data_IF_328617909876
#
_entry.id   IF_328617909876
#
_cell.length_a   1.000
_cell.length_b   1.000
_cell.length_c   1.000
_cell.angle_alpha   90.00
_cell.angle_beta   90.00
_cell.angle_gamma   90.00
#
_symmetry.space_group_name_H-M   'P 1'
#
loop_
_entity.id
_entity.type
_entity.pdbx_description
1 polymer ?
#
# COMPACT_ATOMS: atom_id res chain seq x y z
N UNK A 1 -8.39 26.14 10.05
CA UNK A 1 -8.97 25.71 8.92
C UNK A 1 -9.43 24.08 9.17
N UNK A 2 -10.82 24.03 8.92
CA UNK A 2 -11.52 23.31 9.14
C UNK A 2 -10.72 21.78 9.82
N UNK A 3 -10.60 22.05 11.53
CA UNK A 3 -10.19 20.97 12.26
C UNK A 3 -11.79 21.09 13.27
N UNK A 4 -12.41 21.31 12.77
CA UNK A 4 -13.84 21.00 13.73
C UNK A 4 -14.78 19.91 13.05
N UNK A 5 -15.23 19.30 14.00
CA UNK A 5 -15.97 18.47 13.56
C UNK A 5 -17.21 18.16 12.58
N UNK A 6 -17.23 17.85 11.55
CA UNK A 6 -17.61 17.82 10.69
C UNK A 6 -19.28 17.55 10.38
N UNK A 7 -20.16 17.38 11.74
CA UNK A 7 -21.37 17.73 12.03
C UNK A 7 -21.93 19.24 12.34
N UNK A 8 -20.90 19.85 12.95
CA UNK A 8 -20.85 21.19 13.23
C UNK A 8 -20.67 22.03 12.06
N UNK A 9 -20.07 21.31 10.99
CA UNK A 9 -19.58 22.51 9.94
C UNK A 9 -20.22 21.97 9.20
N UNK A 10 -20.92 20.98 8.80
CA UNK A 10 -22.46 21.28 7.78
C UNK A 10 -23.65 22.26 8.20
N UNK A 11 -23.78 21.90 9.81
CA UNK A 11 -24.58 22.79 10.26
C UNK A 11 -24.71 24.60 10.56
N UNK A 12 -22.90 24.52 10.25
CA UNK A 12 -23.44 26.02 10.49
C UNK A 12 -22.87 26.61 8.74
N UNK A 13 -22.25 25.77 7.74
CA UNK A 13 -22.35 25.64 6.38
C UNK A 13 -23.71 26.08 5.77
N UNK A 14 -24.88 25.10 6.65
CA UNK A 14 -26.39 25.39 5.85
C UNK A 14 -26.95 26.85 6.31
N UNK A 15 -26.74 27.18 8.12
CA UNK A 15 -27.07 28.28 8.28
C UNK A 15 -26.61 29.47 7.40
N UNK A 16 -24.75 29.71 6.92
CA UNK A 16 -24.39 30.45 6.13
C UNK A 16 -25.10 30.74 4.97
N UNK A 17 -25.32 28.90 4.15
CA UNK A 17 -25.66 29.35 2.65
C UNK A 17 -27.07 30.13 2.71
N UNK A 18 -28.33 29.55 3.58
CA UNK A 18 -29.40 30.21 3.88
C UNK A 18 -29.42 31.92 4.08
N UNK A 19 -28.25 32.27 4.92
CA UNK A 19 -28.42 33.69 5.22
C UNK A 19 -27.88 34.41 3.48
N UNK A 20 -26.94 33.48 2.62
CA UNK A 20 -26.19 33.94 1.63
C UNK A 20 -27.45 34.06 0.35
N UNK A 21 -28.35 32.65 0.43
CA UNK A 21 -29.72 33.31 -0.61
C UNK A 21 -30.14 34.13 -0.08
N UNK A 22 -30.81 34.73 1.23
CA UNK A 22 -31.26 36.00 2.08
C UNK A 22 -30.98 37.14 1.41
N UNK A 23 -29.41 37.43 1.79
CA UNK A 23 -28.92 38.81 1.16
C UNK A 23 -28.61 38.75 -0.96
N UNK A 24 -28.80 37.34 -0.84
CA UNK A 24 -28.32 37.51 -2.65
C UNK A 24 -26.83 37.56 -2.99
N UNK A 25 -25.96 37.14 -1.78
CA UNK A 25 -24.69 37.30 -2.08
C UNK A 25 -24.21 35.89 -2.42
N UNK A 26 -23.66 35.82 -3.35
CA UNK A 26 -23.18 34.19 -4.41
C UNK A 26 -22.00 33.82 -3.72
N UNK A 27 -21.56 34.97 -2.99
CA UNK A 27 -19.95 34.26 -2.74
C UNK A 27 -20.23 33.83 -1.67
N UNK A 28 -20.68 34.59 -0.11
CA UNK A 28 -21.54 33.31 0.63
C UNK A 28 -21.97 32.21 0.70
N UNK A 29 -22.78 32.14 -0.18
CA UNK A 29 -23.66 30.78 -0.94
C UNK A 29 -23.06 29.54 -1.83
N UNK A 30 -21.99 30.14 -2.53
CA UNK A 30 -21.29 28.91 -2.81
C UNK A 30 -20.22 28.46 -2.12
N UNK A 31 -19.85 29.44 -1.07
CA UNK A 31 -18.90 29.41 -0.15
C UNK A 31 -19.06 28.40 0.75
N UNK A 32 -20.31 28.80 1.38
CA UNK A 32 -21.03 27.75 1.87
C UNK A 32 -21.45 26.27 1.56
N UNK A 33 -21.88 26.27 0.76
CA UNK A 33 -22.32 25.40 -0.34
C UNK A 33 -20.59 24.26 -0.48
N UNK A 34 -19.50 24.61 -0.79
CA UNK A 34 -18.37 24.11 -0.19
C UNK A 34 -17.80 23.40 0.40
N UNK A 35 -18.33 24.26 1.92
CA UNK A 35 -17.94 24.09 3.37
C UNK A 35 -19.18 22.99 3.74
N UNK A 36 -20.30 22.52 3.10
CA UNK A 36 -21.59 21.63 3.36
C UNK A 36 -20.96 20.29 2.81
N UNK A 37 -20.52 20.89 1.64
CA UNK A 37 -20.20 19.39 0.64
C UNK A 37 -18.87 18.65 1.15
N UNK A 38 -17.66 19.45 1.74
CA UNK A 38 -16.69 18.30 2.27
C UNK A 38 -16.89 18.13 3.62
N UNK A 39 -18.12 18.57 4.41
CA UNK A 39 -18.28 18.14 5.96
C UNK A 39 -19.18 16.92 5.65
N UNK A 40 -19.93 16.90 3.95
CA UNK A 40 -21.11 15.44 3.95
C UNK A 40 -20.00 14.39 3.30
N UNK A 41 -18.85 14.90 2.69
CA UNK A 41 -18.14 13.95 2.35
C UNK A 41 -17.43 13.63 3.53
N UNK A 42 -16.87 14.20 4.64
CA UNK A 42 -16.14 13.76 5.71
C UNK A 42 -17.04 12.50 6.64
N UNK A 43 -18.56 13.13 6.54
CA UNK A 43 -19.71 11.91 7.16
C UNK A 43 -20.12 10.84 6.08
N UNK A 44 -19.02 10.54 5.00
CA UNK A 44 -19.12 9.53 4.42
C UNK A 44 -20.55 9.26 3.47
N UNK A 45 -21.14 10.82 3.40
CA UNK A 45 -22.59 10.95 2.11
C UNK A 45 -21.85 11.92 0.85
N UNK A 46 -20.68 11.11 0.14
CA UNK A 46 -19.51 11.20 -0.28
C UNK A 46 -20.61 12.03 -2.33
N UNK A 47 -21.40 11.36 -2.20
CA UNK A 47 -22.39 11.56 -3.74
C UNK A 47 -22.67 12.72 -3.45
N UNK A 48 -23.43 13.20 -2.13
CA UNK A 48 -24.26 14.38 -1.50
C UNK A 48 -23.27 15.44 -1.99
N UNK A 49 -22.12 15.23 -0.78
CA UNK A 49 -21.05 16.17 -0.82
C UNK A 49 -20.46 16.50 -1.76
N UNK A 50 -19.80 15.98 -2.67
CA UNK A 50 -19.24 15.93 -4.08
C UNK A 50 -20.28 16.73 -5.02
N UNK A 51 -21.66 16.72 -5.07
CA UNK A 51 -22.44 17.76 -6.08
C UNK A 51 -22.43 19.14 -5.22
N UNK A 52 -22.38 19.11 -3.69
CA UNK A 52 -22.53 20.61 -3.44
C UNK A 52 -21.26 20.95 -3.99
N UNK A 53 -19.77 20.27 -4.00
CA UNK A 53 -19.04 20.88 -4.05
C UNK A 53 -18.50 21.19 -5.92
N UNK A 54 -19.27 20.59 -6.82
CA UNK A 54 -19.50 20.67 -7.94
C UNK A 54 -19.67 21.89 -8.88
N UNK A 55 -21.30 22.26 -7.87
CA UNK A 55 -22.14 23.29 -8.07
C UNK A 55 -21.26 24.63 -7.69
N UNK A 56 -20.62 24.86 -6.09
CA UNK A 56 -19.65 25.76 -5.99
C UNK A 56 -18.63 25.81 -6.66
N UNK A 57 -17.76 24.97 -7.42
CA UNK A 57 -16.90 25.50 -8.44
C UNK A 57 -17.44 25.70 -9.63
N UNK A 58 -18.46 24.88 -9.87
CA UNK A 58 -18.68 25.24 -11.68
C UNK A 58 -19.37 27.12 -11.16
N UNK A 59 -19.69 27.68 -10.59
CA UNK A 59 -19.81 28.83 -10.16
C UNK A 59 -18.49 29.91 -9.96
N UNK A 60 -18.02 29.08 -9.41
CA UNK A 60 -16.52 29.84 -9.86
C UNK A 60 -15.44 30.02 -10.98
N UNK A 61 -15.79 28.37 -11.79
CA UNK A 61 -15.62 28.36 -12.85
C UNK A 61 -15.79 29.82 -13.74
N UNK A 62 -17.46 29.44 -13.90
CA UNK A 62 -18.39 30.94 -14.27
C UNK A 62 -17.85 31.96 -14.36
N UNK A 63 -16.96 32.76 -13.15
CA UNK A 63 -16.93 34.10 -12.66
C UNK A 63 -18.13 34.34 -12.24
N UNK A 64 -18.88 33.67 -11.82
CA UNK A 64 -20.03 34.21 -10.93
C UNK A 64 -19.80 34.70 -9.45
N UNK A 65 -18.78 34.38 -8.77
CA UNK A 65 -18.12 34.57 -7.40
C UNK A 65 -16.99 35.56 -8.13
N UNK A 66 -17.86 37.06 -6.77
CA UNK A 66 -16.94 37.98 -7.31
C UNK A 66 -15.77 38.17 -6.12
N UNK A 67 -15.41 37.36 -5.19
CA UNK A 67 -14.62 37.58 -4.32
C UNK A 67 -13.74 36.44 -4.45
N UNK A 68 -11.99 36.56 -4.63
CA UNK A 68 -10.71 35.51 -5.26
C UNK A 68 -10.86 34.74 -3.90
N UNK A 69 -10.78 35.27 -3.02
CA UNK A 69 -10.51 34.39 -1.53
C UNK A 69 -11.76 32.85 -1.77
N UNK A 70 -12.47 33.39 -1.74
CA UNK A 70 -14.48 32.36 -1.70
C UNK A 70 -13.90 31.42 -3.13
N UNK A 71 -13.40 32.43 -3.82
CA UNK A 71 -13.28 31.47 -5.31
C UNK A 71 -12.06 30.28 -4.90
N UNK A 72 -10.73 30.59 -4.29
CA UNK A 72 -9.88 29.98 -4.22
C UNK A 72 -10.01 28.86 -3.19
N UNK A 73 -11.04 29.26 -2.11
CA UNK A 73 -11.39 28.59 -1.03
C UNK A 73 -12.19 27.52 -1.70
N UNK A 74 -13.42 27.33 -2.38
CA UNK A 74 -14.17 26.64 -3.15
C UNK A 74 -13.63 25.62 -3.76
N UNK A 75 -12.47 26.12 -4.53
CA UNK A 75 -11.70 25.19 -5.58
C UNK A 75 -10.90 24.14 -4.45
N UNK A 76 -10.27 24.99 -3.26
CA UNK A 76 -9.50 24.44 -2.42
C UNK A 76 -10.39 22.82 -1.81
N UNK A 77 -11.33 23.41 -1.31
CA UNK A 77 -12.49 22.66 -0.51
C UNK A 77 -12.83 21.40 -1.81
N UNK A 78 -12.98 21.77 -2.73
CA UNK A 78 -13.46 20.39 -3.99
C UNK A 78 -12.22 19.16 -4.20
N UNK A 79 -10.88 19.84 -3.98
CA UNK A 79 -8.92 19.30 -4.24
C UNK A 79 -9.42 18.57 -2.98
N UNK A 80 -9.71 19.11 -2.09
CA UNK A 80 -9.03 18.23 -0.60
C UNK A 80 -10.80 17.34 -0.61
N UNK A 81 -11.31 17.81 -0.79
CA UNK A 81 -12.57 16.12 -0.51
C UNK A 81 -12.62 15.06 -1.73
N UNK A 82 -11.65 15.22 -2.84
CA UNK A 82 -11.78 14.41 -3.86
C UNK A 82 -10.23 13.65 -3.34
N UNK A 83 -9.41 14.64 -2.57
CA UNK A 83 -7.95 13.85 -1.64
C UNK A 83 -8.39 13.07 -0.55
N UNK A 84 -9.86 12.93 0.09
CA UNK A 84 -10.10 12.46 0.72
C UNK A 84 -10.69 11.55 0.83
N UNK A 85 -11.93 11.49 -0.44
CA UNK A 85 -12.72 10.53 -1.10
C UNK A 85 -11.57 9.55 -1.65
N UNK A 86 -10.48 10.04 -2.33
CA UNK A 86 -9.42 9.03 -3.19
C UNK A 86 -10.28 9.35 -4.38
N UNK A 87 -11.22 10.12 -5.36
CA UNK A 87 -11.89 10.65 -5.81
C UNK A 87 -10.79 11.19 -7.16
N UNK A 88 -9.59 10.34 -7.44
CA UNK A 88 -8.29 10.87 -8.41
C UNK A 88 -8.65 11.37 -9.67
N UNK A 89 -9.92 10.89 -10.44
CA UNK A 89 -10.16 11.28 -11.53
C UNK A 89 -10.50 12.59 -11.77
N UNK A 90 -12.19 12.75 -10.64
CA UNK A 90 -12.40 14.19 -10.71
C UNK A 90 -11.84 15.35 -9.80
N UNK A 91 -10.64 14.67 -9.47
CA UNK A 91 -9.24 15.68 -8.72
C UNK A 91 -8.39 16.02 -10.18
N UNK A 92 -7.92 15.01 -11.16
CA UNK A 92 -7.13 15.36 -12.33
C UNK A 92 -8.06 16.26 -13.57
N UNK A 93 -9.52 16.61 -13.32
CA UNK A 93 -10.14 17.00 -14.48
C UNK A 93 -10.40 18.49 -13.94
N UNK A 94 -10.52 18.40 -12.48
CA UNK A 94 -10.73 20.24 -11.67
C UNK A 94 -9.25 20.52 -11.55
N UNK A 95 -8.32 19.54 -11.41
CA UNK A 95 -6.67 20.43 -11.82
C UNK A 95 -5.88 21.26 -12.82
N UNK A 96 -6.88 20.17 -14.12
CA UNK A 96 -6.25 20.63 -15.21
C UNK A 96 -6.72 22.03 -15.50
N UNK A 97 -8.08 22.55 -15.28
CA UNK A 97 -8.28 23.21 -15.05
C UNK A 97 -8.30 24.79 -13.95
N UNK A 98 -7.91 23.82 -13.02
CA UNK A 98 -7.25 25.18 -12.00
C UNK A 98 -5.75 25.75 -12.96
N UNK A 99 -4.79 24.74 -13.19
CA UNK A 99 -3.84 24.75 -14.02
C UNK A 99 -3.32 25.96 -14.75
N UNK A 100 -4.23 25.81 -15.80
CA UNK A 100 -4.82 26.94 -16.62
C UNK A 100 -4.68 28.30 -16.06
N UNK A 101 -5.69 28.54 -15.36
CA UNK A 101 -5.88 29.56 -14.76
C UNK A 101 -4.92 30.06 -13.90
N UNK A 102 -3.97 29.07 -12.81
CA UNK A 102 -3.07 29.39 -12.25
C UNK A 102 -1.73 29.77 -12.72
N UNK A 103 -1.48 29.50 -14.26
CA UNK A 103 -0.34 29.78 -14.80
C UNK A 103 -0.16 31.67 -15.14
N UNK A 104 -1.58 32.46 -14.84
CA UNK A 104 -1.25 33.75 -15.12
C UNK A 104 -0.92 34.65 -13.30
N UNK A 105 0.65 34.95 -13.53
CA UNK A 105 1.33 35.26 -12.30
C UNK A 105 0.49 35.87 -11.26
N UNK A 106 -0.84 36.67 -11.53
CA UNK A 106 -1.54 37.52 -10.31
C UNK A 106 -2.27 36.37 -9.31
N UNK A 107 -2.42 34.78 -9.89
CA UNK A 107 -3.10 33.79 -8.77
C UNK A 107 -2.41 32.76 -8.23
N UNK A 108 -0.59 32.89 -8.70
CA UNK A 108 -0.30 31.18 -8.68
C UNK A 108 0.05 30.97 -6.71
N UNK A 109 0.22 32.54 -5.87
CA UNK A 109 0.07 32.47 -4.70
C UNK A 109 -1.50 31.82 -4.42
N UNK A 110 -2.11 32.33 -4.75
CA UNK A 110 -3.05 32.16 -3.62
C UNK A 110 -4.22 30.83 -4.18
N UNK A 111 -3.81 30.09 -5.09
CA UNK A 111 -3.87 28.61 -5.49
C UNK A 111 -2.49 27.76 -4.87
N UNK A 112 -1.82 28.46 -4.12
CA UNK A 112 -0.64 27.28 -3.29
C UNK A 112 -1.21 26.38 -2.39
N UNK A 113 -1.86 26.41 -1.60
CA UNK A 113 -3.03 25.59 -0.99
C UNK A 113 -3.54 24.26 -1.83
N UNK A 114 -4.06 24.84 -3.16
CA UNK A 114 -5.13 24.08 -3.88
C UNK A 114 -3.82 22.88 -4.67
N UNK A 115 -2.88 23.33 -4.88
CA UNK A 115 -1.70 23.09 -5.68
C UNK A 115 -0.93 21.80 -4.49
N UNK A 116 -0.28 21.82 -3.30
CA UNK A 116 -0.38 21.47 -2.28
C UNK A 116 -1.35 20.00 -2.29
N UNK A 117 -2.13 20.15 -2.14
CA UNK A 117 -3.52 18.97 -2.74
C UNK A 117 -3.50 18.50 -3.52
N UNK A 118 -3.51 18.86 -4.48
CA UNK A 118 -3.07 18.30 -6.26
C UNK A 118 -2.14 17.43 -6.23
N UNK A 119 -0.60 18.04 -5.68
CA UNK A 119 0.59 17.15 -5.85
C UNK A 119 -0.36 16.00 -4.86
N UNK A 120 -0.77 15.53 -3.61
CA UNK A 120 -1.63 15.00 -2.74
C UNK A 120 -1.95 13.90 -3.87
N UNK A 121 -2.81 14.68 -4.62
CA UNK A 121 -3.33 13.46 -5.76
C UNK A 121 -2.66 13.00 -6.64
N UNK A 122 -1.88 13.57 -7.14
CA UNK A 122 -0.35 13.06 -7.92
C UNK A 122 0.62 11.99 -7.48
N UNK A 123 0.64 12.41 -5.81
CA UNK A 123 1.39 11.10 -5.27
C UNK A 123 0.42 9.84 -5.20
N UNK A 124 -0.67 10.16 -5.03
CA UNK A 124 -1.96 8.66 -5.24
C UNK A 124 -1.63 8.21 -6.66
N UNK A 125 -1.34 9.20 -7.78
CA UNK A 125 -1.74 8.58 -9.23
C UNK A 125 -0.24 8.09 -9.78
N UNK A 126 0.85 8.04 -8.78
CA UNK A 126 1.76 7.82 -9.07
C UNK A 126 2.73 8.71 -10.05
N UNK A 127 2.15 9.64 -10.49
CA UNK A 127 2.68 10.99 -10.92
C UNK A 127 3.56 11.56 -10.31
N UNK A 128 4.96 10.76 -9.69
CA UNK A 128 5.55 11.29 -8.50
C UNK A 128 6.68 12.43 -9.04
N UNK A 129 7.38 12.60 -9.94
CA UNK A 129 8.05 13.54 -10.59
C UNK A 129 6.90 14.94 -10.34
N UNK A 130 5.77 15.34 -11.30
CA UNK A 130 5.28 16.43 -11.55
C UNK A 130 4.75 16.79 -9.70
N UNK A 131 4.45 15.57 -8.88
CA UNK A 131 4.40 16.18 -7.37
C UNK A 131 5.28 16.15 -7.23
N UNK A 132 6.17 16.40 -7.10
CA UNK A 132 7.89 16.81 -6.33
C UNK A 132 7.98 18.14 -6.56
N UNK A 133 7.82 18.52 -8.38
CA UNK A 133 8.45 19.74 -8.52
C UNK A 133 7.19 20.77 -8.08
N UNK A 134 6.19 20.26 -8.07
CA UNK A 134 4.94 21.18 -7.28
C UNK A 134 4.70 21.51 -6.22
N UNK A 135 5.10 20.78 -5.23
CA UNK A 135 5.55 20.62 -3.68
C UNK A 135 6.48 21.61 -3.29
N UNK A 136 7.68 21.52 -4.07
CA UNK A 136 9.05 21.99 -4.04
C UNK A 136 9.04 23.61 -4.12
N UNK A 137 7.99 24.04 -5.82
CA UNK A 137 8.01 25.27 -5.76
C UNK A 137 7.16 25.54 -4.89
N UNK A 138 5.88 25.18 -4.11
CA UNK A 138 4.77 25.72 -3.36
C UNK A 138 5.37 25.93 -2.05
N UNK A 139 6.43 25.25 -1.61
CA UNK A 139 6.89 25.11 0.02
C UNK A 139 7.96 26.34 -0.11
N UNK A 140 8.47 26.68 -1.18
CA UNK A 140 9.52 27.89 -1.87
C UNK A 140 9.05 29.12 -1.88
N UNK A 141 7.52 29.31 -2.47
CA UNK A 141 6.77 30.56 -2.19
C UNK A 141 5.95 30.61 -1.34
N UNK A 142 5.87 29.39 -0.37
CA UNK A 142 4.91 30.13 0.71
C UNK A 142 6.13 30.46 2.20
N UNK A 143 7.08 29.77 1.93
CA UNK A 143 8.35 29.67 3.08
C UNK A 143 8.73 31.70 2.96
N UNK A 144 8.74 32.23 1.27
CA UNK A 144 8.65 33.48 1.33
C UNK A 144 7.54 34.58 1.79
N UNK A 145 6.37 33.78 2.13
CA UNK A 145 5.68 34.97 2.12
C UNK A 145 4.36 34.62 3.33
N UNK A 146 4.02 33.43 3.24
CA UNK A 146 3.05 33.15 4.53
C UNK A 146 3.42 31.60 4.94
N UNK A 147 4.97 31.75 6.03
CA UNK A 147 5.74 30.58 6.03
C UNK A 147 4.65 29.52 6.60
N UNK A 148 3.97 29.72 7.90
CA UNK A 148 2.89 28.98 8.43
C UNK A 148 2.02 27.96 7.32
N UNK A 149 1.60 28.66 6.01
CA UNK A 149 0.92 27.82 5.43
C UNK A 149 1.46 26.68 4.39
N UNK A 150 3.00 26.29 4.58
CA UNK A 150 4.08 25.53 3.59
C UNK A 150 3.59 24.54 4.28
N UNK A 151 2.79 24.65 5.66
CA UNK A 151 3.34 23.03 6.46
C UNK A 151 2.05 21.71 6.10
N UNK A 152 0.96 22.04 5.14
CA UNK A 152 0.32 20.98 4.42
C UNK A 152 1.41 20.18 3.21
N UNK A 153 2.38 21.19 2.36
CA UNK A 153 3.13 20.88 1.44
C UNK A 153 4.10 20.13 1.94
N UNK A 154 4.88 20.54 3.68
CA UNK A 154 6.21 19.69 3.65
C UNK A 154 5.42 18.25 4.45
N UNK A 155 4.73 18.23 4.57
CA UNK A 155 3.70 16.72 5.36
C UNK A 155 3.05 15.79 3.89
N UNK A 156 2.53 16.24 2.78
CA UNK A 156 2.68 16.00 1.58
C UNK A 156 4.19 15.11 0.49
N UNK A 157 4.99 16.61 0.92
CA UNK A 157 6.99 16.18 0.94
C UNK A 157 6.98 15.21 1.19
N UNK A 158 7.37 14.91 2.70
CA UNK A 158 7.31 14.16 3.11
C UNK A 158 6.68 12.74 2.80
N UNK A 159 5.88 12.26 2.79
CA UNK A 159 4.71 11.29 2.24
C UNK A 159 5.36 11.00 0.90
N UNK A 160 5.93 11.87 0.11
CA UNK A 160 6.32 11.47 -1.31
C UNK A 160 7.82 10.84 -1.16
N UNK A 161 8.72 11.57 0.03
CA UNK A 161 9.91 10.80 -0.33
C UNK A 161 10.14 9.51 1.07
N UNK A 162 9.10 9.34 1.48
CA UNK A 162 8.98 7.90 2.36
C UNK A 162 8.89 6.65 1.35
N UNK A 163 7.65 6.89 -0.06
CA UNK A 163 7.14 6.48 -0.67
C UNK A 163 8.27 6.09 -1.78
N UNK A 164 9.13 7.20 -2.45
CA UNK A 164 10.38 7.03 -3.13
C UNK A 164 11.55 6.03 -2.39
N UNK A 165 11.52 5.96 -0.98
CA UNK A 165 12.37 5.07 -0.38
C UNK A 165 13.21 6.32 0.44
N UNK A 166 13.42 7.62 0.19
CA UNK A 166 14.10 8.30 0.52
C UNK A 166 13.80 8.89 2.22
N UNK A 167 13.98 8.05 3.22
CA UNK A 167 13.26 8.15 4.44
C UNK A 167 14.13 9.03 5.36
N UNK A 168 15.46 9.34 5.37
CA UNK A 168 16.30 10.36 5.79
C UNK A 168 15.51 11.88 5.71
N UNK A 169 15.09 12.05 4.25
CA UNK A 169 14.12 13.37 3.85
C UNK A 169 12.83 13.45 4.52
N UNK A 170 12.57 12.14 4.37
CA UNK A 170 10.87 12.34 5.13
C UNK A 170 10.95 12.28 6.41
N UNK A 171 12.20 11.89 6.99
CA UNK A 171 12.12 11.97 8.61
C UNK A 171 12.46 13.98 8.90
N UNK A 172 13.27 14.21 8.16
CA UNK A 172 14.30 15.74 7.83
C UNK A 172 12.54 16.72 7.89
N UNK A 173 11.64 16.59 7.06
CA UNK A 173 10.45 17.42 6.72
C UNK A 173 9.37 17.30 7.45
N UNK A 174 9.51 16.21 8.07
CA UNK A 174 8.67 16.09 9.19
C UNK A 174 8.78 16.78 10.59
N UNK A 175 9.81 16.73 10.90
CA UNK A 175 10.54 17.36 11.50
C UNK A 175 10.83 18.81 11.75
N UNK A 176 10.77 19.41 10.27
CA UNK A 176 10.55 20.94 10.15
C UNK A 176 9.18 20.98 10.32
N UNK A 177 8.45 20.50 9.35
CA UNK A 177 6.60 20.59 10.41
C UNK A 177 6.14 20.74 11.64
N UNK A 178 6.76 20.05 12.28
CA UNK A 178 6.34 19.81 13.81
C UNK A 178 7.15 21.15 13.93
N UNK A 179 8.35 21.77 13.51
CA UNK A 179 8.19 23.13 14.24
C UNK A 179 8.20 24.24 14.17
N UNK A 180 7.67 25.44 14.79
CA UNK A 180 7.38 26.51 14.59
C UNK A 180 7.95 26.75 13.56
N UNK A 181 6.84 27.96 12.50
CA UNK A 181 5.67 27.82 12.91
C UNK A 181 4.46 27.02 12.35
N UNK A 182 4.85 25.98 12.05
CA UNK A 182 4.14 25.14 10.57
C UNK A 182 3.13 24.23 11.73
N UNK A 183 3.73 23.65 13.64
CA UNK A 183 3.11 22.76 13.90
C UNK A 183 1.96 22.92 14.71
N UNK A 184 1.16 24.10 14.32
CA UNK A 184 -0.06 24.29 14.54
C UNK A 184 -1.00 23.97 13.86
N UNK A 185 -0.93 24.06 12.33
CA UNK A 185 -1.37 23.71 11.21
C UNK A 185 -1.62 21.91 10.57
N UNK A 186 -0.70 21.16 11.57
CA UNK A 186 -0.55 19.78 10.58
C UNK A 186 -0.39 18.75 11.54
N UNK A 187 -0.53 19.06 13.14
CA UNK A 187 -0.16 18.44 14.27
C UNK A 187 -0.79 16.76 13.79
N UNK A 188 -2.23 16.64 13.12
CA UNK A 188 -3.00 15.56 13.34
C UNK A 188 -2.33 14.97 12.36
N UNK A 189 -1.96 15.12 11.17
CA UNK A 189 -1.61 14.61 10.00
C UNK A 189 0.30 14.58 9.81
N UNK A 190 0.52 14.68 10.83
CA UNK A 190 2.24 14.79 11.48
C UNK A 190 2.07 13.50 11.89
N UNK A 191 1.22 13.21 13.00
CA UNK A 191 0.91 11.84 13.80
C UNK A 191 0.64 10.90 12.88
N UNK A 192 -0.06 11.17 11.95
CA UNK A 192 -0.67 10.10 10.95
C UNK A 192 1.07 9.77 9.64
N UNK A 193 1.66 10.54 9.84
CA UNK A 193 2.88 10.43 8.88
C UNK A 193 3.89 9.74 9.23
N UNK A 194 4.34 9.82 10.92
CA UNK A 194 5.17 9.51 11.64
C UNK A 194 4.75 7.85 11.41
N UNK A 195 3.48 8.06 12.17
CA UNK A 195 2.56 6.42 12.05
C UNK A 195 3.31 5.43 11.01
N UNK A 196 3.06 5.77 9.71
CA UNK A 196 3.03 5.73 8.52
C UNK A 196 5.23 5.32 7.88
N UNK A 197 5.82 6.27 8.61
CA UNK A 197 7.06 6.20 8.39
C UNK A 197 7.86 5.24 9.66
N UNK A 198 7.75 4.84 10.52
CA UNK A 198 7.23 4.26 11.86
C UNK A 198 7.50 2.31 11.22
N UNK A 199 6.26 2.37 10.62
CA UNK A 199 6.37 1.11 10.57
C UNK A 199 7.03 1.01 8.68
N UNK A 200 7.24 1.30 8.10
CA UNK A 200 8.62 1.39 6.74
C UNK A 200 9.41 0.93 7.76
N UNK A 201 10.19 1.69 8.54
CA UNK A 201 11.10 1.38 9.94
C UNK A 201 11.30 -0.12 10.44
N UNK A 202 10.09 -0.69 10.27
CA UNK A 202 9.91 -1.69 10.94
C UNK A 202 9.46 -1.53 12.36
N UNK A 203 9.41 -0.52 12.99
CA UNK A 203 8.95 0.15 14.72
C UNK A 203 7.70 0.19 14.21
N UNK A 204 6.62 -1.17 14.33
CA UNK A 204 5.58 -1.35 14.43
C UNK A 204 5.21 -0.74 16.31
N UNK A 205 5.66 -0.68 16.95
CA UNK A 205 5.60 -0.54 18.50
C UNK A 205 5.03 1.44 18.63
N UNK A 206 6.17 1.89 18.24
CA UNK A 206 5.74 3.60 17.30
C UNK A 206 4.88 4.14 16.74
N UNK A 207 5.08 3.20 15.74
CA UNK A 207 3.97 3.54 14.52
C UNK A 207 2.47 3.03 15.35
N UNK A 208 2.34 2.23 15.86
CA UNK A 208 0.50 2.11 16.61
C UNK A 208 0.93 3.31 17.34
N UNK A 209 1.66 3.76 18.06
CA UNK A 209 1.72 5.04 19.26
C UNK A 209 0.96 6.04 18.57
N UNK A 210 1.81 6.34 17.36
CA UNK A 210 1.29 7.62 17.08
C UNK A 210 0.19 7.58 15.86
N UNK A 211 -0.28 6.49 15.12
CA UNK A 211 -1.86 6.35 15.00
C UNK A 211 -2.69 6.47 15.72
N UNK A 212 -2.68 5.63 17.25
CA UNK A 212 -3.86 5.66 17.94
C UNK A 212 -3.63 7.17 18.39
N UNK A 213 -2.90 8.13 18.72
CA UNK A 213 -3.00 9.66 18.99
C UNK A 213 -3.57 10.19 17.71
N UNK A 214 -3.45 10.06 16.88
CA UNK A 214 -3.98 10.30 15.16
C UNK A 214 -5.64 10.33 15.83
N UNK A 215 -5.84 9.09 15.57
CA UNK A 215 -7.30 8.37 15.76
C UNK A 215 -8.20 9.16 16.72
N UNK A 216 -7.51 9.23 18.26
CA UNK A 216 -8.19 10.01 19.46
C UNK A 216 -8.19 11.65 18.84
N UNK A 217 -7.47 12.41 17.91
CA UNK A 217 -7.73 13.78 17.66
C UNK A 217 -8.85 13.67 16.41
N UNK A 218 -8.88 12.79 15.87
CA UNK A 218 -10.31 12.99 14.72
C UNK A 218 -11.51 12.01 15.46
N UNK A 219 -12.60 13.50 15.33
CA UNK A 219 -13.96 13.24 15.21
C UNK A 219 -14.06 11.86 14.79
N UNK A 220 -15.52 10.92 15.91
CA UNK A 220 -15.67 9.35 15.50
C UNK A 220 -16.57 9.56 14.13
N UNK A 221 -17.25 10.78 14.23
CA UNK A 221 -18.08 11.27 12.34
C UNK A 221 -17.32 11.19 11.13
N UNK A 222 -16.05 11.59 11.58
CA UNK A 222 -15.02 12.11 9.98
C UNK A 222 -14.60 10.67 9.46
N UNK A 223 -15.45 9.81 8.86
CA UNK A 223 -15.37 8.51 8.73
C UNK A 223 -13.82 8.57 7.70
N UNK A 224 -14.19 9.48 7.04
CA UNK A 224 -12.52 8.86 5.98
C UNK A 224 -11.35 9.34 6.62
N UNK A 225 -11.11 10.63 7.64
CA UNK A 225 -9.31 10.66 8.20
C UNK A 225 -9.58 9.18 8.80
N UNK A 226 -10.70 8.47 9.91
CA UNK A 226 -10.48 7.13 10.11
C UNK A 226 -10.23 6.37 9.87
N UNK A 227 -10.62 6.30 8.57
CA UNK A 227 -10.40 4.99 7.38
C UNK A 227 -8.84 4.86 7.28
N UNK A 228 -7.98 6.35 6.81
CA UNK A 228 -6.71 6.58 7.05
C UNK A 228 -5.65 5.77 8.18
N UNK A 229 -6.52 5.86 9.12
CA UNK A 229 -5.45 5.96 10.59
C UNK A 229 -6.10 4.38 10.90
N UNK A 230 -6.76 4.00 10.63
CA UNK A 230 -7.39 2.11 10.91
C UNK A 230 -6.24 1.33 9.62
N UNK A 231 -6.75 1.94 8.68
CA UNK A 231 -5.74 1.00 7.76
C UNK A 231 -4.05 0.95 8.00
N UNK A 232 -3.56 1.84 8.46
CA UNK A 232 -2.13 1.92 9.11
C UNK A 232 -2.02 1.02 10.25
N UNK A 233 -3.13 0.96 11.44
CA UNK A 233 -3.30 0.77 12.30
C UNK A 233 -3.36 -0.88 12.33
N UNK A 234 -4.60 -1.13 11.05
CA UNK A 234 -4.08 -2.94 11.22
C UNK A 234 -2.81 -3.06 10.67
N UNK A 235 -2.67 -2.42 9.59
CA UNK A 235 -0.84 -3.07 9.39
C UNK A 235 0.31 -2.82 10.64
N UNK A 236 0.05 -1.82 11.41
CA UNK A 236 0.63 -2.05 12.76
C UNK A 236 0.66 -3.45 13.52
N UNK A 237 -0.65 -4.10 14.13
CA UNK A 237 -1.51 -5.17 14.38
C UNK A 237 -0.95 -6.01 14.32
N UNK A 238 -0.86 -6.12 12.51
CA UNK A 238 -0.37 -7.70 11.72
C UNK A 238 1.20 -7.54 12.00
N UNK A 239 1.87 -6.75 12.00
CA UNK A 239 3.36 -6.43 12.09
C UNK A 239 3.83 -6.71 13.44
N UNK A 240 3.05 -6.44 14.82
CA UNK A 240 3.02 -7.31 15.96
C UNK A 240 2.54 -8.70 15.84
N UNK A 241 2.21 -8.98 15.33
CA UNK A 241 1.36 -10.52 15.28
C UNK A 241 -0.04 -10.87 16.22
N UNK A 242 -0.34 -9.26 16.46
CA UNK A 242 -1.16 -9.43 17.46
C UNK A 242 -2.83 -9.45 16.98
N UNK A 243 -3.04 -10.51 16.51
CA UNK A 243 -4.59 -10.90 15.91
C UNK A 243 -6.05 -10.39 16.04
N UNK A 244 -5.68 -10.43 17.73
CA UNK A 244 -7.06 -10.22 18.18
C UNK A 244 -7.32 -8.65 18.16
N UNK A 245 -6.09 -7.83 17.87
CA UNK A 245 -6.18 -6.33 17.86
C UNK A 245 -6.33 -5.83 16.45
N UNK A 246 -5.76 -6.86 15.57
CA UNK A 246 -5.79 -6.70 14.34
C UNK A 246 -6.93 -6.93 13.91
N UNK A 247 -8.08 -8.13 14.19
CA UNK A 247 -9.59 -8.28 13.79
C UNK A 247 -10.27 -6.87 14.45
N UNK A 248 -10.02 -6.55 15.56
CA UNK A 248 -10.91 -5.33 16.79
C UNK A 248 -10.99 -4.13 15.03
N UNK A 249 -9.76 -3.83 15.23
CA UNK A 249 -9.34 -2.88 14.21
C UNK A 249 -9.96 -3.02 13.13
N UNK A 250 -9.92 -4.06 12.11
CA UNK A 250 -10.40 -4.55 10.73
C UNK A 250 -12.27 -4.44 10.74
N UNK A 251 -12.26 -4.58 12.07
CA UNK A 251 -14.43 -4.83 12.30
C UNK A 251 -14.28 -2.87 12.36
N UNK A 252 -13.48 -2.18 13.07
CA UNK A 252 -13.87 -0.86 12.80
C UNK A 252 -13.81 -0.40 11.50
N UNK A 253 -12.94 -0.64 10.82
CA UNK A 253 -12.69 -0.23 9.33
C UNK A 253 -13.82 -0.50 8.35
N UNK A 254 -14.21 -1.75 8.41
CA UNK A 254 -15.15 -2.31 8.02
C UNK A 254 -16.63 -1.44 8.21
N UNK A 255 -17.39 -1.04 9.22
CA UNK A 255 -18.32 -0.58 9.80
C UNK A 255 -18.01 0.96 9.54
N UNK A 256 -16.65 1.71 9.06
CA UNK A 256 -16.55 3.05 8.36
C UNK A 256 -16.64 2.77 7.09
N UNK A 257 -16.29 1.81 6.40
CA UNK A 257 -16.44 1.58 4.70
C UNK A 257 -17.93 1.28 4.66
N UNK A 258 -18.53 0.86 5.56
CA UNK A 258 -19.79 0.16 4.60
C UNK A 258 -20.72 1.76 4.91
N UNK A 259 -20.41 2.97 5.14
CA UNK A 259 -20.59 4.07 5.45
C UNK A 259 -20.60 4.57 4.34
N UNK A 260 -19.00 5.01 3.96
CA UNK A 260 -18.68 5.59 2.70
C UNK A 260 -18.84 5.05 1.34
N UNK A 261 -18.43 3.28 1.65
CA UNK A 261 -18.73 3.07 -0.20
C UNK A 261 -18.37 3.27 -1.16
N UNK A 262 -17.17 4.09 -1.08
CA UNK A 262 -16.50 4.13 -2.32
C UNK A 262 -15.25 3.02 -2.73
N UNK A 263 -15.21 2.81 -4.18
CA UNK A 263 -14.74 1.93 -4.31
C UNK A 263 -13.09 1.80 -4.28
N UNK A 264 -12.61 3.13 -3.84
CA UNK A 264 -10.68 3.06 -3.83
C UNK A 264 -10.86 3.02 -1.68
N UNK A 265 -12.12 2.70 -1.21
CA UNK A 265 -12.12 2.74 0.33
C UNK A 265 -12.63 1.14 0.32
N UNK A 266 -13.46 0.44 -0.68
CA UNK A 266 -13.31 -0.89 -0.84
C UNK A 266 -11.80 -1.67 -0.83
N UNK A 267 -11.00 -0.78 -1.57
CA UNK A 267 -9.62 -1.38 -2.39
C UNK A 267 -9.04 -2.22 -0.96
N UNK A 268 -9.07 -0.40 -0.06
CA UNK A 268 -8.36 -0.51 1.15
C UNK A 268 -8.55 -1.82 2.34
N UNK A 269 -9.97 -1.59 2.44
CA UNK A 269 -10.44 -2.60 3.00
C UNK A 269 -10.14 -3.92 2.60
N UNK A 270 -10.08 -4.43 1.19
CA UNK A 270 -10.11 -5.86 1.16
C UNK A 270 -8.52 -6.11 1.51
N UNK A 271 -7.57 -4.80 1.17
CA UNK A 271 -6.33 -5.21 1.51
C UNK A 271 -5.85 -5.10 2.98
N UNK A 272 -6.36 -4.34 3.81
CA UNK A 272 -6.31 -5.06 4.87
C UNK A 272 -6.94 -6.22 5.92
N UNK A 273 -7.94 -6.79 5.12
CA UNK A 273 -8.42 -7.93 4.99
C UNK A 273 -8.03 -9.31 5.19
N UNK A 274 -6.97 -8.68 3.74
CA UNK A 274 -6.05 -9.72 3.21
C UNK A 274 -5.08 -9.44 4.28
N UNK A 275 -4.29 -8.58 4.80
CA UNK A 275 -3.23 -9.02 5.56
C UNK A 275 -3.28 -8.74 6.81
N UNK A 276 -4.73 -9.18 7.49
CA UNK A 276 -5.35 -10.10 8.44
C UNK A 276 -5.28 -11.67 8.73
N UNK A 277 -5.91 -11.63 7.51
CA UNK A 277 -6.65 -12.74 6.66
C UNK A 277 -4.67 -14.12 6.82
N UNK A 278 -3.68 -12.88 6.54
CA UNK A 278 -2.57 -13.50 6.13
C UNK A 278 -1.58 -14.37 6.90
N UNK A 279 -2.28 -14.19 8.87
CA UNK A 279 -1.77 -14.43 9.98
C UNK A 279 -1.96 -15.74 10.05
N UNK A 280 -3.32 -16.23 9.51
CA UNK A 280 -3.74 -17.49 10.07
C UNK A 280 -4.18 -18.28 8.40
N UNK A 281 -5.06 -18.05 7.41
CA UNK A 281 -5.34 -18.60 6.44
C UNK A 281 -4.61 -17.86 5.61
N UNK A 282 -3.84 -18.66 4.22
CA UNK A 282 -3.02 -18.06 3.20
C UNK A 282 -4.06 -17.77 1.62
N UNK A 283 -5.13 -18.83 2.03
CA UNK A 283 -6.28 -18.64 1.00
C UNK A 283 -7.28 -17.98 1.17
N UNK A 284 -7.94 -17.24 2.38
CA UNK A 284 -8.55 -16.48 2.27
C UNK A 284 -7.65 -14.70 2.16
N UNK A 285 -7.17 -14.86 2.44
CA UNK A 285 -5.29 -13.57 1.91
C UNK A 285 -5.22 -13.60 0.48
N UNK A 286 -5.11 -14.39 0.09
CA UNK A 286 -4.97 -14.60 -1.55
C UNK A 286 -6.54 -13.81 -2.03
N UNK A 287 -7.35 -14.41 -1.45
CA UNK A 287 -8.55 -13.86 -2.35
C UNK A 287 -9.01 -12.55 -2.18
N UNK A 288 -8.34 -11.74 -1.00
CA UNK A 288 -8.83 -10.05 -0.12
C UNK A 288 -7.72 -9.51 -1.20
N UNK A 289 -6.48 -10.58 -1.38
CA UNK A 289 -4.99 -9.41 -2.34
C UNK A 289 -5.15 -9.03 -3.64
N UNK A 290 -6.15 -10.61 -4.47
CA UNK A 290 -6.37 -10.49 -5.89
C UNK A 290 -7.84 -9.36 -5.91
N UNK A 291 -8.63 -9.49 -5.04
CA UNK A 291 -9.45 -8.63 -4.76
C UNK A 291 -9.20 -6.38 -4.65
N UNK A 292 -8.26 -6.65 -3.81
CA UNK A 292 -7.54 -5.41 -3.64
C UNK A 292 -6.64 -4.95 -4.97
N UNK A 293 -6.01 -6.02 -5.37
CA UNK A 293 -5.29 -5.65 -6.69
C UNK A 293 -6.24 -4.78 -7.61
N UNK A 294 -6.93 -5.70 -8.08
CA UNK A 294 -7.86 -5.43 -9.05
C UNK A 294 -8.97 -3.70 -9.08
N UNK A 295 -9.28 -3.43 -7.96
CA UNK A 295 -10.00 -2.60 -7.18
C UNK A 295 -8.82 -1.18 -7.12
N UNK A 296 -7.99 -1.25 -6.74
CA UNK A 296 -6.41 -0.17 -6.65
C UNK A 296 -6.12 0.03 -7.94
N UNK A 297 -6.47 -0.86 -9.11
CA UNK A 297 -6.13 -0.88 -10.60
C UNK A 297 -7.24 0.15 -11.24
N UNK A 298 -8.35 -0.33 -10.48
CA UNK A 298 -9.26 0.62 -11.29
C UNK A 298 -9.78 1.93 -10.46
N UNK A 299 -8.64 1.88 -9.92
CA UNK A 299 -8.95 3.64 -9.17
C UNK A 299 -6.93 3.97 -9.19
N UNK A 300 -7.06 4.47 -10.18
CA UNK A 300 -5.64 4.53 -10.61
C UNK A 300 -4.11 4.35 -9.61
N UNK A 301 -4.73 3.84 -8.83
CA UNK A 301 -3.59 4.17 -7.38
C UNK A 301 -2.42 2.90 -7.55
N UNK A 302 -1.27 3.05 -8.47
CA UNK A 302 -0.33 1.93 -8.69
C UNK A 302 0.54 1.86 -7.80
N UNK A 303 0.61 2.30 -7.21
CA UNK A 303 1.84 1.98 -5.31
C UNK A 303 0.83 0.93 -4.74
N UNK A 304 -0.48 1.21 -4.43
CA UNK A 304 -1.02 0.80 -3.40
C UNK A 304 -1.58 -0.90 -4.14
N UNK A 305 -1.75 -0.94 -5.38
CA UNK A 305 -1.88 -1.76 -6.39
C UNK A 305 -0.68 -2.92 -6.42
N UNK A 306 0.68 -2.17 -6.42
CA UNK A 306 1.93 -3.18 -6.83
C UNK A 306 2.20 -3.81 -5.42
N UNK A 307 1.99 -2.94 -4.02
CA UNK A 307 2.19 -3.82 -2.75
C UNK A 307 0.81 -4.26 -2.76
N UNK A 308 -0.07 -4.64 -3.01
CA UNK A 308 -1.10 -5.69 -3.07
C UNK A 308 -0.24 -6.79 -3.43
N UNK A 309 -0.36 -6.42 -4.74
CA UNK A 309 0.36 -7.72 -5.50
C UNK A 309 1.64 -8.49 -4.43
N UNK A 310 2.60 -7.41 -4.27
CA UNK A 310 4.02 -8.34 -3.46
C UNK A 310 2.81 -9.48 -1.84
N UNK A 311 2.27 -8.65 -1.48
CA UNK A 311 1.44 -9.84 -0.14
C UNK A 311 0.54 -10.35 -1.11
N UNK A 312 -0.08 -10.54 -2.05
CA UNK A 312 -0.56 -11.56 -2.27
C UNK A 312 0.86 -12.77 -2.98
N UNK A 313 1.82 -12.34 -3.52
CA UNK A 313 3.06 -12.89 -3.66
C UNK A 313 3.39 -13.95 -2.54
N UNK A 314 3.46 -13.12 -1.38
CA UNK A 314 3.56 -14.03 -0.02
C UNK A 314 2.83 -14.90 0.14
N UNK A 315 1.41 -14.51 0.11
CA UNK A 315 0.38 -15.39 0.10
C UNK A 315 0.10 -16.90 -0.47
N UNK A 316 0.61 -16.29 -1.98
CA UNK A 316 0.78 -17.76 -3.44
C UNK A 316 1.68 -18.68 -2.86
N UNK A 317 2.71 -17.87 -2.30
CA UNK A 317 4.18 -18.83 -1.79
C UNK A 317 3.39 -19.54 -0.69
N UNK A 318 3.23 -19.33 0.38
CA UNK A 318 2.57 -19.84 1.72
C UNK A 318 1.81 -21.34 1.07
N UNK A 319 1.19 -20.90 0.07
CA UNK A 319 0.23 -22.19 -0.77
C UNK A 319 0.83 -22.66 -1.43
N UNK A 320 2.10 -22.37 -1.93
CA UNK A 320 2.88 -23.92 -2.72
C UNK A 320 3.31 -23.66 -3.80
N UNK A 321 2.26 -22.58 -4.17
CA UNK A 321 2.39 -21.73 -5.41
C UNK A 321 3.17 -21.20 -6.16
N UNK A 322 5.10 -21.33 -5.80
CA UNK A 322 6.18 -20.36 -6.27
C UNK A 322 5.74 -19.80 -7.41
N UNK A 323 5.44 -20.22 -8.47
CA UNK A 323 6.13 -19.94 -9.95
C UNK A 323 4.61 -18.55 -9.73
N UNK A 324 3.66 -18.72 -9.68
CA UNK A 324 2.60 -17.74 -9.44
C UNK A 324 2.97 -16.49 -8.66
N UNK A 325 3.45 -16.67 -7.64
CA UNK A 325 4.03 -15.74 -6.70
C UNK A 325 4.86 -14.91 -7.47
N UNK A 326 6.22 -15.73 -8.12
CA UNK A 326 7.36 -14.41 -8.16
C UNK A 326 6.71 -13.80 -9.63
N UNK A 327 5.47 -14.14 -10.35
CA UNK A 327 5.29 -13.91 -11.67
C UNK A 327 4.11 -12.05 -10.85
N UNK A 328 3.78 -12.59 -9.80
CA UNK A 328 3.16 -11.37 -9.53
C UNK A 328 4.38 -10.23 -8.81
N UNK A 329 5.09 -10.71 -7.68
CA UNK A 329 6.33 -10.07 -7.22
C UNK A 329 6.88 -9.54 -8.56
N UNK A 330 7.01 -9.73 -9.69
CA UNK A 330 7.81 -8.96 -10.63
C UNK A 330 7.18 -8.45 -11.76
N UNK A 331 5.61 -8.41 -11.61
CA UNK A 331 4.82 -7.70 -12.05
C UNK A 331 4.81 -6.39 -11.45
N UNK A 332 4.23 -6.51 -9.47
CA UNK A 332 4.67 -5.24 -9.17
C UNK A 332 6.13 -4.42 -8.76
N UNK A 333 7.46 -5.00 -9.12
CA UNK A 333 8.60 -4.39 -9.49
C UNK A 333 8.39 -3.52 -10.66
N UNK A 334 7.97 -4.01 -11.89
CA UNK A 334 7.39 -2.95 -13.01
C UNK A 334 7.26 -2.12 -12.36
N UNK A 335 6.41 -2.05 -12.08
CA UNK A 335 5.19 -0.93 -11.36
C UNK A 335 5.80 0.57 -10.76
N UNK A 336 6.57 -0.48 -9.55
CA UNK A 336 7.45 0.69 -8.78
C UNK A 336 8.61 1.11 -9.26
N UNK A 337 9.23 0.10 -10.17
CA UNK A 337 9.98 1.10 -11.29
C UNK A 337 9.67 2.30 -12.24
N UNK A 338 8.49 2.07 -12.84
CA UNK A 338 8.06 3.19 -13.50
C UNK A 338 7.64 4.69 -12.88
N UNK A 339 6.86 4.04 -11.50
CA UNK A 339 6.64 5.46 -10.98
C UNK A 339 7.71 5.78 -9.84
N UNK A 340 9.13 5.10 -9.76
CA UNK A 340 9.73 5.96 -9.00
C UNK A 340 10.50 5.12 -7.68
N UNK A 341 9.39 4.26 -6.97
CA UNK A 341 10.10 3.49 -6.10
C UNK A 341 10.82 2.96 -5.49
N UNK A 342 11.84 3.07 -5.80
CA UNK A 342 13.44 2.83 -6.08
C UNK A 342 13.63 1.53 -4.69
N UNK A 343 13.22 2.06 -3.84
CA UNK A 343 13.50 1.07 -2.66
C UNK A 343 12.05 -0.35 -2.08
N UNK A 344 10.88 0.35 -2.67
CA UNK A 344 10.43 -1.09 -2.99
C UNK A 344 10.47 -1.94 -4.43
N UNK A 345 10.78 -1.82 -5.36
CA UNK A 345 11.93 -2.18 -6.28
C UNK A 345 12.52 -3.44 -5.64
N UNK A 346 13.68 -2.89 -5.02
CA UNK A 346 14.59 -3.23 -4.55
C UNK A 346 14.33 -4.42 -3.36
N UNK A 347 13.24 -4.13 -2.66
CA UNK A 347 12.64 -5.03 -1.66
C UNK A 347 11.93 -6.11 -2.50
N UNK A 348 10.99 -6.00 -3.43
CA UNK A 348 10.22 -6.88 -4.03
C UNK A 348 10.93 -8.13 -4.87
N UNK A 349 12.25 -7.45 -5.54
CA UNK A 349 13.40 -8.31 -6.08
C UNK A 349 14.32 -9.13 -5.61
N UNK A 350 14.53 -8.54 -4.39
CA UNK A 350 14.90 -9.41 -2.97
C UNK A 350 14.31 -10.64 -2.92
N UNK A 351 12.45 -10.16 -2.74
CA UNK A 351 12.13 -12.06 -2.54
C UNK A 351 11.85 -12.39 -3.11
N UNK A 352 11.48 -11.64 -4.60
CA UNK A 352 11.66 -12.96 -5.77
C UNK A 352 12.64 -13.62 -6.04
N UNK A 353 14.07 -12.86 -5.62
CA UNK A 353 15.06 -14.23 -5.46
C UNK A 353 15.16 -15.23 -4.46
N UNK A 354 14.30 -14.57 -3.32
CA UNK A 354 14.61 -15.60 -2.23
C UNK A 354 13.98 -16.53 -2.72
N UNK A 355 12.47 -16.58 -3.27
CA UNK A 355 11.47 -17.55 -3.62
C UNK A 355 12.28 -18.35 -4.49
N UNK A 356 12.87 -17.47 -5.64
CA UNK A 356 13.96 -18.20 -6.84
C UNK A 356 14.58 -18.92 -5.74
N UNK A 357 15.83 -19.12 -5.14
CA UNK A 357 16.41 -19.62 -4.77
C UNK A 357 16.27 -20.87 -3.89
N UNK A 358 15.05 -20.57 -3.35
CA UNK A 358 13.73 -22.00 -2.15
C UNK A 358 13.31 -22.51 -3.59
N UNK A 359 13.46 -22.24 -5.09
CA UNK A 359 12.77 -23.28 -5.87
C UNK A 359 13.68 -23.52 -6.47
N UNK A 360 14.73 -23.51 -6.41
CA UNK A 360 16.13 -24.46 -7.31
C UNK A 360 16.36 -25.73 -6.52
N UNK A 361 15.39 -25.86 -5.40
CA UNK A 361 15.22 -27.08 -4.43
C UNK A 361 13.90 -27.61 -4.89
N UNK A 362 14.44 -28.33 -6.09
CA UNK A 362 13.27 -30.09 -6.37
C UNK A 362 13.79 -30.49 -4.96
N UNK A 363 12.74 -31.05 -4.83
CA UNK A 363 13.20 -31.86 -3.44
C UNK A 363 13.94 -33.28 -3.95
N UNK A 364 14.86 -32.59 -3.63
CA UNK A 364 16.25 -34.11 -3.58
C UNK A 364 15.52 -34.23 -1.66
N UNK A 365 14.36 -35.22 -1.45
CA UNK A 365 14.26 -35.99 -1.45
C UNK A 365 15.49 -36.57 -1.27
N UNK A 366 16.11 -36.99 -0.19
CA UNK A 366 17.13 -37.75 0.20
C UNK A 366 17.24 -38.84 -1.25
N UNK A 367 17.91 -39.06 -2.08
CA UNK A 367 17.83 -39.46 -3.04
C UNK A 367 18.11 -41.18 -2.61
N UNK A 368 18.22 -41.33 -1.49
CA UNK A 368 18.46 -42.66 -0.33
C UNK A 368 16.80 -42.68 0.19
N UNK A 369 16.00 -41.80 0.27
CA UNK A 369 14.89 -42.09 0.34
C UNK A 369 13.83 -42.47 -0.25
N UNK A 370 14.16 -42.34 -1.25
CA UNK A 370 13.46 -43.03 -2.52
C UNK A 370 13.73 -44.88 -2.82
N UNK A 371 15.17 -45.09 -2.30
CA UNK A 371 15.57 -46.75 -1.99
C UNK A 371 15.26 -47.31 -0.57
N UNK A 372 14.05 -48.45 -0.80
CA UNK A 372 14.27 -49.47 0.67
C UNK A 372 15.45 -49.42 0.99
N UNK A 373 15.31 -49.83 2.55
CA UNK A 373 16.45 -50.46 2.94
C UNK A 373 17.42 -51.54 2.84
N UNK A 374 17.08 -52.39 2.03
CA UNK A 374 17.49 -53.59 1.48
C UNK A 374 18.22 -53.12 -0.03
N UNK A 375 17.50 -51.86 -0.76
CA UNK A 375 18.20 -50.95 -1.95
C UNK A 375 19.26 -50.67 -1.75
N UNK A 376 19.57 -49.92 -0.33
CA UNK A 376 20.22 -49.03 0.47
C UNK A 376 21.62 -50.04 0.35
N UNK A 377 21.25 -51.16 1.12
CA UNK A 377 22.75 -52.05 1.48
C UNK A 377 22.95 -52.79 0.36
N UNK A 378 22.63 -53.32 -0.64
CA UNK A 378 22.70 -53.42 -1.90
C UNK A 378 23.51 -52.26 -3.01
N UNK A 379 23.21 -50.97 -2.66
CA UNK A 379 23.68 -50.18 -2.95
C UNK A 379 25.30 -49.72 -2.17
N UNK A 380 25.30 -49.99 -1.25
CA UNK A 380 26.59 -49.95 -0.51
C UNK A 380 27.36 -51.19 -0.73
N UNK A 381 27.14 -52.27 -0.76
CA UNK A 381 27.72 -53.44 -1.17
C UNK A 381 28.25 -53.23 -2.88
N UNK A 382 27.61 -52.83 -3.70
CA UNK A 382 27.73 -52.60 -4.67
C UNK A 382 29.04 -51.02 -4.97
N UNK A 383 29.07 -50.34 -3.82
CA UNK A 383 29.87 -49.17 -4.05
C UNK A 383 31.56 -50.03 -3.48
N UNK A 384 31.36 -51.21 -2.38
CA UNK A 384 32.28 -51.40 -2.40
C UNK A 384 32.97 -52.79 -3.13
N UNK A 385 32.27 -52.62 -4.54
CA UNK A 385 33.09 -53.14 -5.60
C UNK A 385 32.75 -54.67 -5.78
N UNK A 386 31.99 -55.20 -5.18
CA UNK A 386 31.03 -56.88 -5.09
C UNK A 386 30.93 -56.82 -6.34
N UNK A 387 30.73 -57.97 -6.82
CA UNK A 387 29.55 -58.51 -7.74
C UNK A 387 28.32 -59.03 -7.32
N UNK A 388 27.43 -59.41 -8.66
CA UNK A 388 26.39 -59.42 -8.08
C UNK A 388 26.04 -61.03 -7.28
N UNK A 389 26.98 -61.98 -7.60
CA UNK A 389 27.13 -63.20 -7.03
C UNK A 389 27.90 -63.20 -5.68
N UNK A 390 28.60 -62.67 -5.72
CA UNK A 390 29.07 -62.22 -3.79
C UNK A 390 28.27 -60.85 -2.69
N UNK A 391 27.37 -60.64 -3.62
CA UNK A 391 26.22 -59.83 -2.85
C UNK A 391 25.09 -60.86 -2.49
N UNK A 392 25.20 -61.33 -3.45
CA UNK A 392 23.84 -62.69 -3.31
C UNK A 392 24.37 -63.31 -2.12
N UNK A 393 25.53 -64.03 -1.52
CA UNK A 393 25.95 -64.72 -1.19
C UNK A 393 25.91 -64.43 0.42
N UNK A 394 26.68 -62.57 0.11
CA UNK A 394 26.65 -62.37 1.65
C UNK A 394 25.56 -61.96 2.30
N UNK A 395 24.27 -61.56 1.26
CA UNK A 395 22.96 -60.97 1.79
C UNK A 395 22.13 -62.70 1.53
N UNK A 396 22.58 -63.35 2.13
CA UNK A 396 21.54 -64.91 1.61
C UNK A 396 20.30 -64.63 0.56
N UNK A 397 21.14 -64.53 -0.82
CA UNK A 397 20.09 -64.34 -1.72
C UNK A 397 20.33 -65.00 -2.98
N UNK A 398 19.38 -64.92 -4.23
CA UNK A 398 19.93 -65.68 -5.46
C UNK A 398 20.56 -64.19 -6.62
N UNK A 399 21.47 -64.58 -7.09
CA UNK A 399 22.05 -63.91 -7.81
C UNK A 399 21.26 -62.87 -8.91
N UNK A 400 19.86 -63.72 -9.65
CA UNK A 400 18.70 -63.18 -10.04
C UNK A 400 18.46 -61.87 -9.45
N UNK A 401 17.91 -62.42 -7.94
CA UNK A 401 17.40 -61.17 -6.89
C UNK A 401 18.10 -59.91 -6.71
N UNK A 402 19.43 -60.41 -6.59
CA UNK A 402 20.44 -58.62 -6.86
C UNK A 402 20.46 -58.34 -7.64
N UNK A 403 20.26 -58.89 -9.13
CA UNK A 403 20.51 -58.25 -10.15
C UNK A 403 19.15 -57.23 -10.50
N UNK A 404 17.96 -57.92 -10.15
CA UNK A 404 16.65 -56.86 -10.41
C UNK A 404 16.72 -55.61 -9.07
N UNK A 405 17.12 -56.01 -7.96
CA UNK A 405 17.69 -54.66 -7.00
C UNK A 405 18.34 -53.83 -7.86
N UNK A 406 19.58 -54.26 -8.41
CA UNK A 406 20.64 -52.86 -8.87
C UNK A 406 19.52 -52.44 -9.92
N UNK A 407 19.00 -53.13 -10.98
CA UNK A 407 18.78 -52.58 -11.84
C UNK A 407 17.13 -51.55 -11.37
N UNK A 408 16.57 -52.03 -10.54
CA UNK A 408 15.70 -50.96 -9.88
C UNK A 408 16.27 -49.75 -9.06
N UNK A 409 17.43 -49.67 -8.40
CA UNK A 409 18.74 -49.08 -7.72
C UNK A 409 18.83 -47.56 -9.43
N UNK A 410 18.95 -48.52 -10.36
CA UNK A 410 19.27 -47.69 -11.09
C UNK A 410 18.25 -46.87 -11.83
N UNK A 411 17.24 -47.39 -12.02
CA UNK A 411 16.18 -46.55 -12.44
C UNK A 411 15.47 -45.88 -11.26
N UNK A 412 15.58 -46.15 -10.24
CA UNK A 412 15.32 -44.87 -8.68
C UNK A 412 16.09 -44.12 -8.83
N UNK A 413 17.02 -44.19 -8.78
CA UNK A 413 18.18 -42.83 -9.33
C UNK A 413 18.80 -42.06 -10.50
N UNK A 414 18.10 -42.77 -11.64
CA UNK A 414 18.36 -41.99 -12.60
C UNK A 414 19.26 -42.60 -13.26
N UNK A 415 20.27 -43.51 -12.67
CA UNK A 415 21.79 -43.68 -13.01
C UNK A 415 22.26 -44.19 -14.11
N UNK A 416 22.89 -44.35 -15.33
CA UNK A 416 22.96 -44.79 -16.45
C UNK A 416 23.87 -46.08 -16.51
N UNK A 417 24.64 -46.78 -15.27
CA UNK A 417 25.29 -47.57 -14.88
C UNK A 417 25.71 -47.95 -13.46
N UNK A 418 25.76 -49.66 -13.44
CA UNK A 418 26.77 -49.78 -12.03
C UNK A 418 27.44 -48.64 -11.69
N UNK A 419 28.72 -48.72 -12.71
CA UNK A 419 29.70 -47.71 -12.54
C UNK A 419 29.01 -46.30 -11.68
N UNK A 420 27.91 -45.53 -12.20
CA UNK A 420 27.03 -44.32 -11.75
C UNK A 420 26.54 -44.54 -10.72
N UNK A 421 26.34 -45.99 -10.12
CA UNK A 421 25.64 -46.26 -8.71
C UNK A 421 27.09 -46.35 -7.70
N UNK A 422 27.58 -47.12 -7.35
CA UNK A 422 29.39 -46.70 -6.89
C UNK A 422 29.68 -45.34 -6.75
N UNK A 423 29.95 -44.74 -7.80
CA UNK A 423 30.11 -43.05 -7.55
C UNK A 423 28.78 -42.18 -7.04
N UNK A 424 27.76 -42.54 -6.92
CA UNK A 424 26.67 -42.20 -6.01
C UNK A 424 26.80 -42.51 -4.95
N UNK A 425 26.76 -43.98 -4.89
CA UNK A 425 27.14 -44.15 -3.02
C UNK A 425 28.27 -43.47 -2.39
N UNK A 426 29.23 -43.20 -3.19
CA UNK A 426 30.30 -43.10 -2.82
C UNK A 426 30.46 -41.36 -2.07
N UNK A 427 29.38 -40.26 -3.14
CA UNK A 427 29.16 -38.92 -2.87
C UNK A 427 28.09 -38.86 -1.59
N UNK A 428 27.38 -40.10 -1.41
CA UNK A 428 26.28 -39.98 -0.37
C UNK A 428 27.15 -40.51 0.92
N UNK A 429 28.19 -40.91 1.44
CA UNK A 429 28.79 -41.11 2.61
C UNK A 429 28.20 -42.52 2.85
N UNK A 430 27.94 -43.50 1.85
CA UNK A 430 27.73 -44.62 2.03
C UNK A 430 28.65 -46.02 2.05
N UNK A 431 30.22 -45.33 2.54
CA UNK A 431 31.53 -46.28 2.37
C UNK A 431 31.85 -46.14 3.68
#
# INVERSE_FOLDING_TARGET
MIDHDPATTRDFATRAGSLGETLGDIDLEMLALAYRGLALVSLGQVDAGMRCLDEAVIAAAAGEMGDIDATCTACCLMIYACEKARDLERAAEWCAQLKERSQQSSYRLMFALCRAHYAGVLIRRGVWAEAEIELIEVIDELERTHRAQAAEALVLLSELRWRQGRLEEAEELLQRAESPPYQMFVGKRCLLRRGALALELGNADAGCDHIQRFLRSVPAEDLLERAAGLELLVQAHVMLRDRHRAEATLQELRDVVSNVSTGPMQAALRFAEGRVSALSDPLAAKVCFEDAVELFARSSSPFESAQARVELGGSLSALGRKPAAIDEILTAVRTFDKIGAARWTRKAQSLARELRSFGGGETRADPLHCLTRREIEVLTLTAQGLTNREIATRLCRSEHTVHRHVANILTKLGLPSRAAAASFAAKHNLL
#
